data_IF_354468084976
#
_entry.id   IF_354468084976
#
_cell.length_a   1.000
_cell.length_b   1.000
_cell.length_c   1.000
_cell.angle_alpha   90.00
_cell.angle_beta   90.00
_cell.angle_gamma   90.00
#
_symmetry.space_group_name_H-M   'P 1'
#
loop_
_entity.id
_entity.type
_entity.pdbx_description
1 polymer ?
#
# COMPACT_ATOMS: atom_id res chain seq x y z
N UNK A 1 -14.17 -9.34 0.80
CA UNK A 1 -13.35 -9.58 2.23
C UNK A 1 -11.97 -10.00 1.87
N UNK A 2 -10.88 -9.28 1.78
CA UNK A 2 -9.31 -9.74 1.57
C UNK A 2 -9.01 -10.12 2.51
N UNK A 3 -8.86 -11.53 2.72
CA UNK A 3 -8.18 -12.20 3.85
C UNK A 3 -6.81 -12.12 3.59
N UNK A 4 -6.28 -11.70 4.99
CA UNK A 4 -4.43 -11.34 5.43
C UNK A 4 -4.03 -12.85 5.46
N UNK A 5 -2.76 -12.91 4.72
CA UNK A 5 -2.55 -13.90 4.90
C UNK A 5 -2.23 -14.84 3.09
N UNK A 6 -3.08 -14.98 2.34
CA UNK A 6 -2.97 -15.34 0.54
C UNK A 6 -2.44 -14.23 0.00
N UNK A 7 -1.41 -14.60 -0.78
CA UNK A 7 -0.54 -14.02 -2.00
C UNK A 7 -2.09 -13.68 -3.19
N UNK A 8 -2.34 -12.34 -3.62
CA UNK A 8 -3.19 -12.20 -4.49
C UNK A 8 -2.87 -12.05 -5.58
N UNK A 9 -3.91 -12.72 -6.49
CA UNK A 9 -3.52 -12.97 -7.71
C UNK A 9 -3.33 -12.03 -9.26
N UNK A 10 -3.40 -10.88 -8.24
CA UNK A 10 -3.40 -9.50 -9.27
C UNK A 10 -1.72 -9.16 -9.33
N UNK A 11 -1.97 -8.17 -11.04
CA UNK A 11 -1.11 -7.67 -10.83
C UNK A 11 0.13 -6.79 -9.78
N UNK A 12 1.37 -7.13 -9.37
CA UNK A 12 1.90 -6.22 -8.60
C UNK A 12 2.33 -4.96 -8.93
N UNK A 13 1.55 -4.27 -8.72
CA UNK A 13 2.12 -2.83 -9.64
C UNK A 13 2.95 -2.06 -8.38
N UNK A 14 2.65 -2.19 -7.20
CA UNK A 14 3.71 -1.67 -6.52
C UNK A 14 4.63 -2.14 -5.65
N UNK A 15 5.92 -1.85 -5.21
CA UNK A 15 6.67 -2.84 -4.39
C UNK A 15 6.37 -2.60 -3.17
N UNK A 16 6.39 -3.90 -2.76
CA UNK A 16 6.60 -3.99 -1.00
C UNK A 16 7.93 -4.00 -0.79
N UNK A 17 8.33 -3.00 0.63
CA UNK A 17 9.48 -2.97 1.15
C UNK A 17 9.50 -4.14 2.30
N UNK A 18 10.68 -4.65 2.40
CA UNK A 18 10.95 -5.96 3.43
C UNK A 18 11.24 -4.69 4.86
N UNK A 19 10.53 -4.98 5.87
CA UNK A 19 10.56 -4.77 7.19
C UNK A 19 10.41 -5.57 8.10
N UNK A 20 11.25 -5.68 9.38
CA UNK A 20 11.65 -6.41 10.61
C UNK A 20 10.52 -6.38 11.56
N UNK A 21 10.57 -7.26 12.69
CA UNK A 21 9.59 -6.86 13.75
C UNK A 21 9.71 -5.45 14.62
N UNK A 22 11.08 -4.99 14.07
CA UNK A 22 11.43 -3.44 15.16
C UNK A 22 10.98 -2.08 13.76
N UNK A 23 10.32 -2.71 13.10
CA UNK A 23 10.10 -1.33 12.15
C UNK A 23 10.96 -1.27 10.89
N UNK A 24 11.91 -2.19 10.85
CA UNK A 24 13.35 -1.33 10.30
C UNK A 24 13.00 -1.48 9.16
N UNK A 25 13.21 -0.78 7.93
CA UNK A 25 13.40 -1.33 6.17
C UNK A 25 14.77 -1.59 6.04
N UNK A 26 14.42 -3.44 5.26
CA UNK A 26 15.76 -3.76 4.81
C UNK A 26 16.78 -4.23 5.91
N UNK A 27 16.13 -4.13 7.32
CA UNK A 27 17.07 -4.65 8.31
C UNK A 27 17.19 -6.07 7.93
N UNK A 28 17.96 -6.48 9.12
CA UNK A 28 18.47 -7.66 9.69
C UNK A 28 17.63 -8.92 9.87
N UNK A 29 16.56 -9.95 8.85
CA UNK A 29 15.55 -10.55 9.35
C UNK A 29 14.15 -9.94 9.08
N UNK A 30 14.33 -8.91 8.14
CA UNK A 30 13.14 -8.63 7.39
C UNK A 30 12.82 -9.50 6.32
N UNK A 31 11.04 -9.34 6.40
CA UNK A 31 10.45 -10.43 5.62
C UNK A 31 9.33 -8.93 4.56
N UNK A 32 9.38 -9.48 3.64
CA UNK A 32 8.32 -8.68 2.57
C UNK A 32 7.35 -8.57 2.91
N UNK A 33 6.64 -8.02 2.96
CA UNK A 33 6.01 -7.48 3.68
C UNK A 33 4.29 -7.44 2.43
N UNK A 34 4.37 -8.14 1.27
CA UNK A 34 3.40 -8.49 0.38
C UNK A 34 2.37 -8.80 0.90
N UNK A 35 1.95 -9.63 1.92
CA UNK A 35 0.71 -10.22 2.27
C UNK A 35 -0.30 -8.92 3.37
N UNK A 36 0.51 -7.40 3.68
CA UNK A 36 0.26 -6.75 4.37
C UNK A 36 -1.25 -6.08 3.79
N UNK A 37 -2.17 -5.60 4.55
CA UNK A 37 -3.81 -5.43 3.93
C UNK A 37 -3.93 -4.45 3.03
N UNK A 38 -2.98 -2.93 3.38
CA UNK A 38 -2.85 -1.85 2.57
C UNK A 38 -2.23 -2.55 1.39
N UNK A 39 -1.15 -3.14 1.97
CA UNK A 39 -0.29 -3.07 0.05
C UNK A 39 -1.01 -3.95 -0.75
N UNK A 40 -2.22 -4.91 -0.63
CA UNK A 40 -3.26 -5.87 -1.41
C UNK A 40 -4.03 -4.51 -1.56
N UNK A 41 -4.77 -3.35 -1.10
CA UNK A 41 -5.53 -3.19 -0.98
C UNK A 41 -5.31 -1.98 -2.23
N UNK A 42 -4.13 -1.40 -2.06
CA UNK A 42 -3.27 -0.41 -3.06
C UNK A 42 -3.44 -1.03 -4.38
N UNK A 43 -2.84 -2.22 -4.45
CA UNK A 43 -2.32 -3.14 -5.62
C UNK A 43 -3.76 -3.03 -6.26
N UNK A 44 -4.89 -3.45 -5.40
CA UNK A 44 -6.39 -3.69 -6.19
C UNK A 44 -7.26 -2.62 -6.69
N UNK A 45 -6.64 -1.33 -5.94
CA UNK A 45 -7.43 -0.55 -6.07
C UNK A 45 -6.21 0.00 -7.58
N UNK A 46 -5.25 -0.13 -7.77
CA UNK A 46 -4.21 0.35 -8.87
C UNK A 46 -4.81 -0.76 -9.95
N UNK A 47 -4.85 -1.76 -10.22
CA UNK A 47 -5.70 -2.21 -11.02
C UNK A 47 -7.21 -2.17 -10.98
N UNK A 48 -7.75 -2.20 -10.51
CA UNK A 48 -9.21 -1.56 -10.83
C UNK A 48 -9.29 -0.39 -11.66
N UNK A 49 -8.68 1.06 -11.24
CA UNK A 49 -8.23 2.08 -11.86
C UNK A 49 -7.66 2.07 -13.61
N UNK A 50 -6.94 0.69 -13.76
CA UNK A 50 -6.32 0.06 -14.70
C UNK A 50 -5.35 0.87 -15.38
N UNK A 51 -4.44 0.69 -14.12
CA UNK A 51 -3.21 1.36 -14.30
C UNK A 51 -1.76 0.29 -13.80
N UNK A 52 -0.64 0.93 -14.32
CA UNK A 52 0.14 0.09 -14.64
C UNK A 52 1.38 0.38 -13.97
N UNK A 53 2.24 -0.40 -13.58
CA UNK A 53 3.46 -0.32 -12.58
C UNK A 53 4.59 0.82 -13.60
N UNK A 54 4.90 1.75 -12.90
CA UNK A 54 5.58 2.97 -13.88
C UNK A 54 5.05 3.83 -14.38
N UNK A 55 3.59 3.73 -14.58
CA UNK A 55 2.81 5.07 -15.04
C UNK A 55 2.46 5.86 -14.34
N UNK A 56 2.38 7.12 -14.34
CA UNK A 56 1.54 8.09 -14.10
C UNK A 56 0.56 9.15 -14.39
N UNK A 57 -0.83 9.07 -13.28
CA UNK A 57 -1.81 9.04 -13.57
C UNK A 57 -2.51 10.61 -13.14
N UNK A 58 -1.86 11.35 -13.62
CA UNK A 58 -2.45 12.59 -12.97
C UNK A 58 -3.93 13.22 -13.20
N UNK A 59 -4.42 12.30 -14.54
CA UNK A 59 -6.02 12.92 -14.44
C UNK A 59 -6.56 12.41 -13.23
N UNK A 60 -6.64 11.04 -13.19
CA UNK A 60 -6.81 10.74 -11.98
C UNK A 60 -6.84 11.03 -10.68
N UNK A 61 -8.42 11.29 -10.26
CA UNK A 61 -8.52 12.94 -8.88
C UNK A 61 -9.33 11.99 -7.82
N UNK A 62 -9.24 11.72 -6.88
CA UNK A 62 -10.17 11.47 -5.92
C UNK A 62 -9.61 11.36 -4.18
N UNK A 63 -10.30 10.94 -3.71
CA UNK A 63 -9.94 10.84 -2.01
C UNK A 63 -9.66 9.59 -1.31
N UNK A 64 -8.76 9.39 -0.50
CA UNK A 64 -8.49 7.86 -0.61
C UNK A 64 -8.59 8.02 0.75
N UNK A 65 -9.41 7.30 1.98
CA UNK A 65 -9.24 7.52 3.44
C UNK A 65 -9.11 5.73 3.53
N UNK A 66 -8.03 5.41 4.40
CA UNK A 66 -7.62 4.55 5.32
C UNK A 66 -7.93 4.68 6.12
N UNK A 67 -8.53 3.67 7.04
CA UNK A 67 -8.88 3.88 8.29
C UNK A 67 -8.58 2.41 8.86
N UNK A 68 -7.42 2.60 9.86
CA UNK A 68 -7.15 1.07 10.37
C UNK A 68 -6.69 0.98 11.67
N UNK A 69 -7.46 0.17 12.74
CA UNK A 69 -7.15 0.19 14.25
C UNK A 69 -5.95 -0.05 15.07
N UNK A 70 -4.89 -0.66 14.24
CA UNK A 70 -3.12 -0.37 14.29
C UNK A 70 -2.59 0.42 13.61
N UNK A 71 -1.69 1.29 14.57
CA UNK A 71 -0.66 2.04 13.64
C UNK A 71 -0.14 1.19 12.24
N UNK A 72 -0.03 2.14 11.09
CA UNK A 72 0.39 1.99 10.42
C UNK A 72 1.72 1.35 10.01
N UNK A 73 2.62 0.03 9.41
CA UNK A 73 3.50 -0.06 9.84
C UNK A 73 4.52 0.54 8.82
N UNK A 74 5.95 0.87 8.59
CA UNK A 74 6.72 1.54 7.71
C UNK A 74 6.82 0.85 6.61
N UNK A 75 6.72 0.05 6.41
CA UNK A 75 6.02 -0.97 5.01
C UNK A 75 5.14 -0.26 4.48
N UNK A 76 3.86 0.17 5.18
CA UNK A 76 2.97 0.54 4.34
C UNK A 76 2.76 2.36 4.28
N UNK A 77 3.54 2.80 4.75
CA UNK A 77 4.16 4.16 4.02
C UNK A 77 4.76 4.05 2.92
N UNK A 78 5.73 3.30 2.29
CA UNK A 78 6.41 3.05 1.07
C UNK A 78 5.55 2.77 -0.16
N UNK A 79 4.87 2.07 -0.04
CA UNK A 79 3.71 1.80 -0.49
C UNK A 79 2.79 2.72 -1.28
N UNK A 80 2.37 3.58 0.06
CA UNK A 80 1.57 5.20 -0.09
C UNK A 80 2.09 5.91 -0.78
N UNK A 81 3.68 6.20 -0.60
CA UNK A 81 4.07 7.02 -1.10
C UNK A 81 4.26 6.55 -2.87
N UNK A 82 4.41 5.44 -3.15
CA UNK A 82 4.42 4.71 -4.60
C UNK A 82 3.19 5.49 -5.28
N UNK A 83 1.68 5.28 -4.43
CA UNK A 83 0.58 5.51 -4.60
C UNK A 83 0.04 6.73 -5.16
N UNK A 84 0.70 7.52 -4.12
CA UNK A 84 0.81 9.10 -3.99
C UNK A 84 1.59 9.50 -5.53
N UNK A 85 2.81 8.81 -5.56
CA UNK A 85 3.66 9.25 -6.62
C UNK A 85 2.88 9.06 -7.96
N UNK A 86 2.01 7.77 -8.23
CA UNK A 86 1.38 7.32 -9.29
C UNK A 86 0.05 8.35 -9.55
N UNK A 87 -0.41 8.60 -8.20
CA UNK A 87 -1.53 9.17 -8.29
C UNK A 87 -2.05 10.62 -7.84
N UNK A 88 -0.74 11.44 -8.23
CA UNK A 88 -0.62 13.34 -7.56
C UNK A 88 -1.41 13.62 -6.75
N UNK A 89 -2.99 13.46 -8.13
CA UNK A 89 -4.34 14.21 -7.44
C UNK A 89 -5.04 13.26 -6.66
N UNK A 90 -4.62 12.41 -5.93
CA UNK A 90 -5.59 11.62 -4.94
C UNK A 90 -5.09 11.96 -4.06
N UNK A 91 -5.67 12.48 -2.95
CA UNK A 91 -5.59 12.35 -1.55
C UNK A 91 -5.84 11.61 -0.99
N UNK A 92 -4.49 11.24 -0.25
CA UNK A 92 -4.70 10.07 0.50
C UNK A 92 -4.89 10.42 2.52
N UNK A 93 -5.76 9.95 2.96
CA UNK A 93 -5.87 10.53 3.93
C UNK A 93 -5.87 8.83 4.53
N UNK A 94 -4.70 8.93 6.48
CA UNK A 94 -4.33 8.41 6.62
C UNK A 94 -5.38 8.55 8.35
N UNK A 95 -5.99 7.40 8.74
CA UNK A 95 -6.53 7.61 10.03
C UNK A 95 -6.56 6.13 10.74
N UNK A 96 -5.22 6.57 12.05
CA UNK A 96 -4.79 5.12 12.65
C UNK A 96 -4.98 5.23 14.15
N UNK A 97 -5.23 3.96 14.88
CA UNK A 97 -5.63 4.42 16.34
C UNK A 97 -6.68 4.50 16.65
N UNK A 98 -7.88 4.18 15.78
CA UNK A 98 -9.23 4.10 16.54
C UNK A 98 -9.45 2.92 17.27
N UNK A 99 -10.14 3.14 18.37
CA UNK A 99 -9.93 2.30 19.13
C UNK A 99 -11.55 2.37 19.64
#
# INVERSE_FOLDING_TARGET
>A
MVRSGEPDKIKNIFIAEKVNSQQQIDGIGAWLRTTDSEYKMLNRLANELGSEKGKIYPYIKGELKIVSERAYCPSCQGVIQQFNTMFPNVKIILIDGVK
#
